data_IF_672115438554
#
_entry.id   IF_672115438554
#
_cell.length_a   1.000
_cell.length_b   1.000
_cell.length_c   1.000
_cell.angle_alpha   90.00
_cell.angle_beta   90.00
_cell.angle_gamma   90.00
#
_symmetry.space_group_name_H-M   'P 1'
#
loop_
_entity.id
_entity.type
_entity.pdbx_description
1 polymer ?
#
# COMPACT_ATOMS: atom_id res chain seq x y z
N UNK A 1 -21.95 -18.58 -0.38
CA UNK A 1 -20.55 -17.98 1.11
C UNK A 1 -21.35 -16.41 0.80
N UNK A 2 -21.82 -15.73 2.29
CA UNK A 2 -22.52 -14.48 2.31
C UNK A 2 -21.33 -13.72 2.55
N UNK A 3 -20.73 -12.40 1.60
CA UNK A 3 -19.85 -11.41 2.57
C UNK A 3 -19.90 -10.85 3.89
N UNK A 4 -18.87 -10.88 4.46
CA UNK A 4 -19.05 -9.77 5.69
C UNK A 4 -19.25 -8.65 5.86
N UNK A 5 -20.54 -8.35 6.76
CA UNK A 5 -21.75 -7.45 6.54
C UNK A 5 -20.74 -6.02 7.12
N UNK A 6 -19.52 -5.90 7.73
CA UNK A 6 -19.33 -5.04 8.42
C UNK A 6 -17.71 -4.58 8.06
N UNK A 7 -17.05 -4.18 7.07
CA UNK A 7 -16.76 -3.43 6.59
C UNK A 7 -16.69 -1.95 7.02
N UNK A 8 -16.24 -1.39 7.64
CA UNK A 8 -16.82 0.17 8.24
C UNK A 8 -16.29 1.12 7.27
N UNK A 9 -17.67 1.75 6.76
CA UNK A 9 -17.48 2.82 5.64
C UNK A 9 -16.91 3.80 6.61
N UNK A 10 -16.25 4.46 7.51
CA UNK A 10 -15.30 5.52 7.68
C UNK A 10 -14.90 5.89 6.10
N UNK A 11 -14.99 7.21 5.91
CA UNK A 11 -14.21 7.39 4.65
C UNK A 11 -13.42 8.84 4.83
N UNK A 12 -13.64 8.83 6.14
CA UNK A 12 -12.88 10.00 6.81
C UNK A 12 -11.15 10.07 7.14
N UNK A 13 -10.55 10.81 6.17
CA UNK A 13 -9.27 10.06 6.63
C UNK A 13 -9.03 11.22 7.83
N UNK A 14 -8.36 10.53 9.18
CA UNK A 14 -7.92 11.37 10.32
C UNK A 14 -6.73 11.61 10.05
N UNK A 15 -5.96 11.62 8.96
CA UNK A 15 -4.51 12.34 8.71
C UNK A 15 -4.80 13.96 8.20
N UNK A 16 -4.45 14.76 8.88
CA UNK A 16 -4.78 16.18 8.19
C UNK A 16 -4.08 16.15 6.82
N UNK A 17 -4.96 16.64 5.91
CA UNK A 17 -4.32 16.76 4.23
C UNK A 17 -3.17 18.05 4.56
N UNK A 18 -1.84 17.06 5.13
CA UNK A 18 -0.63 18.17 4.58
C UNK A 18 -0.02 17.76 3.27
N UNK A 19 0.04 19.25 2.86
CA UNK A 19 0.76 18.44 1.68
C UNK A 19 1.99 17.54 1.29
N UNK A 20 1.41 16.55 0.35
CA UNK A 20 2.26 15.67 0.21
C UNK A 20 2.68 15.46 -1.23
N UNK A 21 4.42 15.73 -1.46
CA UNK A 21 5.15 15.06 -2.30
C UNK A 21 5.38 14.21 -3.05
N UNK A 22 5.91 14.11 -4.10
CA UNK A 22 6.23 12.76 -4.81
C UNK A 22 7.31 12.40 -4.43
N UNK A 23 7.99 11.16 -3.92
CA UNK A 23 9.37 10.54 -3.03
C UNK A 23 9.70 9.81 -3.92
N UNK A 24 10.73 10.39 -4.93
CA UNK A 24 11.65 9.60 -5.45
C UNK A 24 13.03 8.45 -4.65
N UNK A 25 12.72 7.34 -5.03
CA UNK A 25 13.32 6.18 -4.43
C UNK A 25 14.79 6.14 -5.01
N UNK A 26 15.95 6.44 -4.68
CA UNK A 26 16.83 6.55 -4.99
C UNK A 26 17.48 5.34 -4.17
N UNK A 27 17.10 3.83 -4.78
CA UNK A 27 17.80 2.33 -4.86
C UNK A 27 17.87 2.00 -5.64
N UNK A 28 19.71 1.62 -5.66
CA UNK A 28 20.25 0.67 -6.95
C UNK A 28 19.70 -0.76 -6.78
N UNK A 29 19.69 -1.28 -7.69
CA UNK A 29 19.46 -2.93 -7.87
C UNK A 29 17.60 -3.47 -7.36
N UNK A 30 16.87 -2.50 -7.54
CA UNK A 30 15.33 -2.82 -7.56
C UNK A 30 14.67 -2.97 -8.58
N UNK A 31 15.24 -2.71 -9.91
CA UNK A 31 15.20 -2.78 -11.01
C UNK A 31 13.72 -4.35 -11.47
N UNK A 32 13.65 -5.35 -10.50
CA UNK A 32 12.95 -6.68 -10.71
C UNK A 32 12.24 -6.53 -9.26
N UNK A 33 12.63 -5.65 -8.25
CA UNK A 33 11.27 -5.75 -6.70
C UNK A 33 9.96 -5.73 -7.29
N UNK A 34 9.59 -6.78 -6.33
CA UNK A 34 8.20 -6.83 -6.80
C UNK A 34 7.08 -5.51 -6.29
N UNK A 35 7.54 -5.18 -4.99
CA UNK A 35 7.09 -3.97 -4.10
C UNK A 35 7.11 -2.82 -5.15
N UNK A 36 8.02 -2.35 -5.42
CA UNK A 36 8.80 -0.75 -5.93
C UNK A 36 8.89 -0.55 -7.62
N UNK A 37 9.47 -1.71 -7.83
CA UNK A 37 9.90 -1.93 -9.20
C UNK A 37 8.38 -0.62 -10.26
N UNK A 38 8.70 -0.30 -11.02
CA UNK A 38 7.97 0.80 -12.07
C UNK A 38 8.19 -0.76 -13.12
N UNK A 39 9.08 -1.63 -13.36
CA UNK A 39 9.12 -2.21 -14.63
C UNK A 39 8.41 -3.37 -14.38
N UNK A 40 8.58 -4.19 -13.31
CA UNK A 40 7.84 -5.23 -12.97
C UNK A 40 6.25 -4.81 -13.03
N UNK A 41 5.79 -5.40 -14.49
CA UNK A 41 4.52 -5.49 -14.58
C UNK A 41 3.41 -6.76 -13.97
N UNK A 42 4.12 -7.50 -13.29
CA UNK A 42 3.49 -8.18 -12.11
C UNK A 42 3.63 -7.98 -10.90
N UNK A 43 4.14 -6.46 -10.69
CA UNK A 43 4.47 -6.33 -9.23
C UNK A 43 3.49 -5.38 -8.75
N UNK A 44 3.88 -4.82 -7.43
CA UNK A 44 2.62 -3.72 -7.16
C UNK A 44 2.81 -2.50 -7.52
N UNK A 45 4.09 -1.89 -8.38
CA UNK A 45 4.86 -1.02 -8.96
C UNK A 45 4.26 0.33 -7.71
N UNK A 46 4.63 0.18 -6.53
CA UNK A 46 4.47 1.08 -5.59
C UNK A 46 4.80 2.50 -5.82
N UNK A 47 4.46 3.23 -5.78
CA UNK A 47 4.46 5.16 -5.89
C UNK A 47 4.20 5.39 -4.38
N UNK A 48 4.84 6.14 -3.87
CA UNK A 48 5.75 6.82 -2.49
C UNK A 48 5.48 8.32 -2.19
N UNK A 49 4.61 8.93 -1.55
CA UNK A 49 4.64 10.59 -0.95
C UNK A 49 4.97 10.88 -0.22
N UNK A 50 5.79 11.73 0.01
CA UNK A 50 5.97 12.10 1.53
C UNK A 50 5.61 13.50 2.16
N UNK A 51 5.21 13.62 2.93
CA UNK A 51 4.54 14.52 3.66
C UNK A 51 5.17 15.43 5.13
N UNK A 52 5.07 17.06 5.07
CA UNK A 52 6.01 17.71 5.34
C UNK A 52 6.93 17.39 7.08
N UNK A 53 5.35 16.71 8.09
CA UNK A 53 5.79 15.80 8.87
C UNK A 53 7.00 14.42 8.92
N UNK A 54 7.36 14.20 7.68
CA UNK A 54 8.20 12.87 7.49
C UNK A 54 7.67 11.75 7.25
N UNK A 55 5.70 11.54 7.32
CA UNK A 55 5.48 10.72 6.85
C UNK A 55 5.38 10.37 5.55
N UNK A 56 5.68 9.11 5.34
CA UNK A 56 5.83 8.33 3.64
C UNK A 56 4.19 7.91 3.48
N UNK A 57 3.55 8.00 2.33
CA UNK A 57 2.10 7.17 1.98
C UNK A 57 2.33 6.75 0.92
N UNK A 58 1.68 5.42 0.53
CA UNK A 58 1.77 4.98 -0.75
C UNK A 58 0.23 4.72 -1.15
N UNK A 59 -0.35 4.85 -1.93
CA UNK A 59 -1.63 4.86 -2.49
C UNK A 59 -1.72 3.51 -4.05
N UNK A 60 -2.51 2.40 -3.33
CA UNK A 60 -1.99 1.08 -4.20
C UNK A 60 -3.71 0.84 -4.74
N UNK A 61 -3.86 0.68 -5.83
CA UNK A 61 -5.35 -0.51 -6.53
C UNK A 61 -4.75 -1.95 -6.68
N UNK A 62 -5.21 -2.48 -5.94
CA UNK A 62 -4.71 -3.55 -6.11
C UNK A 62 -5.35 -4.73 -7.13
N UNK A 63 -4.97 -5.18 -8.09
CA UNK A 63 -5.40 -6.07 -8.92
C UNK A 63 -6.52 -7.30 -8.56
N UNK A 64 -7.08 -8.17 -9.53
CA UNK A 64 -8.22 -9.32 -8.93
C UNK A 64 -6.80 -10.47 -8.43
N UNK A 65 -5.90 -10.81 -9.19
CA UNK A 65 -4.42 -11.47 -8.48
C UNK A 65 -4.01 -11.29 -7.50
N UNK A 66 -4.22 -10.28 -6.89
CA UNK A 66 -3.95 -9.76 -5.46
C UNK A 66 -4.91 -9.76 -4.26
N UNK A 67 -6.07 -10.24 -4.98
CA UNK A 67 -6.90 -11.11 -3.99
C UNK A 67 -6.65 -12.80 -3.49
N UNK A 68 -6.93 -12.29 -2.04
CA UNK A 68 -6.86 -14.20 -1.23
C UNK A 68 -8.66 -14.65 -1.20
N UNK A 69 -9.37 -13.95 -0.67
CA UNK A 69 -10.68 -14.59 -0.17
C UNK A 69 -11.51 -13.54 -0.95
N UNK A 70 -12.15 -13.69 -2.00
CA UNK A 70 -13.32 -13.13 -2.57
C UNK A 70 -12.82 -11.51 -3.00
N UNK A 71 -13.33 -10.15 -1.96
CA UNK A 71 -12.80 -9.07 -2.28
C UNK A 71 -11.71 -8.74 -1.63
N UNK A 72 -11.30 -9.47 -0.96
CA UNK A 72 -9.72 -9.08 0.28
C UNK A 72 -8.64 -9.15 -0.52
N UNK A 73 -8.23 -8.13 -0.38
CA UNK A 73 -6.54 -8.06 -0.44
C UNK A 73 -5.87 -9.52 0.04
N UNK A 74 -5.15 -10.45 -0.11
CA UNK A 74 -4.39 -11.42 0.00
C UNK A 74 -3.50 -10.96 1.26
N UNK A 75 -3.34 -11.21 2.51
CA UNK A 75 -2.61 -10.99 3.53
C UNK A 75 -1.46 -10.58 3.44
N UNK A 76 -0.37 -11.22 2.59
CA UNK A 76 1.23 -11.64 2.26
C UNK A 76 1.14 -9.72 1.19
N UNK A 77 -0.02 -10.07 0.14
CA UNK A 77 0.25 -8.33 -0.58
C UNK A 77 -0.04 -7.21 0.59
N UNK A 78 -0.96 -7.53 1.34
CA UNK A 78 -1.04 -6.16 2.53
C UNK A 78 0.14 -6.14 3.29
N UNK A 79 0.81 -7.28 3.60
CA UNK A 79 2.46 -6.91 4.40
C UNK A 79 3.35 -7.12 3.51
N UNK A 80 3.28 -6.59 2.18
CA UNK A 80 4.65 -6.40 1.12
C UNK A 80 4.75 -4.91 1.25
N UNK A 81 3.36 -4.39 1.07
CA UNK A 81 2.76 -2.72 0.55
C UNK A 81 3.13 -2.41 2.37
N UNK A 82 2.90 -2.96 3.55
CA UNK A 82 3.25 -2.41 4.39
C UNK A 82 4.94 -2.04 4.97
N UNK A 83 5.51 -3.19 4.71
CA UNK A 83 7.12 -3.64 4.53
C UNK A 83 7.49 -2.81 3.28
N UNK A 84 7.17 -2.35 2.21
CA UNK A 84 7.88 -1.60 1.94
C UNK A 84 7.93 -0.06 2.50
N UNK A 85 6.63 0.44 2.33
CA UNK A 85 6.37 2.07 3.25
C UNK A 85 7.11 1.78 4.12
N UNK A 86 7.49 1.27 5.25
CA UNK A 86 7.84 1.32 6.58
C UNK A 86 9.42 1.52 6.20
N UNK A 87 9.44 -0.11 5.09
CA UNK A 87 11.29 0.25 4.73
C UNK A 87 11.72 1.80 4.14
N UNK A 88 10.53 2.12 3.29
CA UNK A 88 10.92 3.23 2.71
C UNK A 88 11.13 4.63 3.75
N UNK A 89 10.12 5.20 4.75
CA UNK A 89 10.22 5.75 5.87
C UNK A 89 11.44 5.26 6.96
N UNK A 90 12.07 4.63 7.00
CA UNK A 90 13.09 4.03 7.79
C UNK A 90 14.58 4.86 7.35
N UNK A 91 14.59 4.19 5.88
CA UNK A 91 15.92 4.72 5.20
C UNK A 91 15.87 6.41 4.85
N UNK A 92 14.85 6.77 4.98
CA UNK A 92 14.34 8.40 4.45
C UNK A 92 14.14 9.09 6.10
N UNK A 93 14.35 8.79 6.97
CA UNK A 93 14.49 9.24 7.95
C UNK A 93 16.09 9.11 8.76
N UNK A 94 16.86 8.58 8.40
CA UNK A 94 17.78 8.17 8.53
C UNK A 94 18.85 9.22 7.58
N UNK A 95 20.37 9.95 8.56
CA UNK A 95 20.91 10.45 7.83
C UNK A 95 22.06 9.35 7.43
N UNK A 96 22.83 10.01 6.10
CA UNK A 96 23.79 9.02 5.17
C UNK A 96 25.11 8.56 5.95
N UNK A 97 24.97 8.71 7.35
CA UNK A 97 25.71 7.94 7.88
C UNK A 97 25.35 8.07 9.79
N UNK A 98 24.14 7.36 9.54
CA UNK A 98 23.67 7.21 11.13
C UNK A 98 24.21 5.92 11.88
N UNK A 99 24.82 5.89 12.92
CA UNK A 99 24.94 4.53 13.68
C UNK A 99 23.78 3.88 14.24
N UNK A 100 22.42 4.74 13.89
CA UNK A 100 21.02 4.32 14.57
C UNK A 100 19.87 3.50 13.70
N UNK A 101 19.33 2.37 14.66
CA UNK A 101 18.37 2.19 13.99
C UNK A 101 16.94 2.91 14.02
N UNK A 102 16.17 3.44 13.02
CA UNK A 102 15.33 3.65 12.59
C UNK A 102 13.82 2.44 12.99
N UNK A 103 12.79 3.57 13.77
CA UNK A 103 11.53 2.76 14.37
C UNK A 103 10.65 3.44 13.21
N UNK A 104 9.99 2.28 12.63
CA UNK A 104 8.85 3.48 11.85
C UNK A 104 7.64 2.13 12.33
N UNK A 105 6.06 3.15 12.24
CA UNK A 105 5.13 2.55 12.37
C UNK A 105 4.17 2.90 11.21
N UNK A 106 3.14 1.78 10.89
CA UNK A 106 2.42 1.99 9.63
C UNK A 106 1.84 1.69 9.79
N UNK A 107 0.23 2.61 9.78
CA UNK A 107 -0.96 1.60 9.65
C UNK A 107 -1.95 1.76 8.10
N UNK A 108 -2.47 0.86 7.55
CA UNK A 108 -3.05 0.40 6.56
C UNK A 108 -4.64 0.48 6.28
N UNK A 109 -5.48 1.33 5.88
CA UNK A 109 -6.53 1.70 5.05
C UNK A 109 -7.39 0.38 4.07
N UNK A 110 -7.88 -0.15 4.20
CA UNK A 110 -8.31 -1.27 2.90
C UNK A 110 -9.79 -0.07 2.30
N UNK A 111 -10.29 -0.12 2.10
CA UNK A 111 -10.94 0.89 0.69
C UNK A 111 -11.76 0.28 0.05
N UNK A 112 -12.73 -0.53 0.50
CA UNK A 112 -13.49 -1.60 -0.32
C UNK A 112 -15.04 -0.96 -0.90
N UNK A 113 -14.79 -0.61 -2.03
CA UNK A 113 -16.09 0.09 -2.74
C UNK A 113 -16.98 -0.57 -3.33
N UNK A 114 -18.32 -0.49 -3.24
CA UNK A 114 -19.42 -0.96 -4.08
C UNK A 114 -18.76 -1.18 -5.19
N UNK A 115 -18.33 -0.43 -6.08
CA UNK A 115 -17.60 0.24 -7.57
C UNK A 115 -16.86 -0.84 -7.63
N UNK A 116 -15.55 -1.32 -6.49
CA UNK A 116 -14.48 -2.06 -6.89
C UNK A 116 -14.61 -3.59 -6.63
N UNK A 117 -15.91 -3.85 -6.94
CA UNK A 117 -16.44 -5.30 -6.92
C UNK A 117 -16.21 -5.77 -8.60
N UNK A 118 -14.71 -6.88 -8.84
CA UNK A 118 -14.88 -6.93 -10.37
C UNK A 118 -16.21 -7.79 -10.77
N UNK A 119 -16.21 -7.58 -11.96
CA UNK A 119 -17.37 -8.09 -12.79
C UNK A 119 -17.75 -9.77 -12.49
N UNK A 120 -16.93 -10.40 -12.75
CA UNK A 120 -16.74 -11.86 -12.36
C UNK A 120 -17.89 -12.19 -10.62
N UNK A 121 -17.99 -11.16 -9.89
CA UNK A 121 -18.40 -11.09 -8.88
C UNK A 121 -19.68 -10.55 -8.54
N UNK A 122 -20.31 -10.31 -9.80
CA UNK A 122 -21.73 -10.16 -10.39
C UNK A 122 -22.61 -11.14 -10.56
N UNK A 123 -22.15 -12.42 -10.76
CA UNK A 123 -22.84 -13.55 -10.75
C UNK A 123 -23.55 -14.45 -9.80
N UNK A 124 -25.06 -14.13 -9.52
CA UNK A 124 -25.29 -15.39 -8.26
C UNK A 124 -25.22 -16.58 -8.92
N UNK A 125 -24.96 -17.20 -7.11
CA UNK A 125 -24.68 -18.43 -7.10
C UNK A 125 -26.07 -19.11 -7.71
N UNK A 126 -25.61 -20.02 -8.59
CA UNK A 126 -26.20 -21.18 -8.80
C UNK A 126 -27.41 -22.24 -8.03
#
# INVERSE_FOLDING_TARGET
MRPIPHVTKSSADPYPQSTAEPYQLERSGVDHCFGCSVSNDEGLRLTFFRHDNGTIETRHQAAEHHCGFDTVIHGEIQAAILDEVMGVAAHGSLPTKAPDLACATAEMRELTTATSRWPQMRTEPI
#
